data_IF_587063108745
#
_entry.id   IF_587063108745
#
_cell.length_a   1.000
_cell.length_b   1.000
_cell.length_c   1.000
_cell.angle_alpha   90.00
_cell.angle_beta   90.00
_cell.angle_gamma   90.00
#
_symmetry.space_group_name_H-M   'P 1'
#
loop_
_entity.id
_entity.type
_entity.pdbx_description
1 polymer ?
#
# COMPACT_ATOMS: atom_id res chain seq x y z
N UNK A 1 -16.94 1.77 6.15
CA UNK A 1 -16.70 2.31 5.27
C UNK A 1 -15.14 2.78 5.94
N UNK A 2 -13.83 2.33 5.32
CA UNK A 2 -12.68 2.92 6.08
C UNK A 2 -11.87 4.23 5.53
N UNK A 3 -10.85 4.59 6.25
CA UNK A 3 -10.19 5.63 5.97
C UNK A 3 -9.21 5.49 5.47
N UNK A 4 -8.44 4.94 4.45
CA UNK A 4 -7.08 4.28 3.91
C UNK A 4 -6.15 5.25 3.37
N UNK A 5 -5.03 5.61 3.42
CA UNK A 5 -3.61 6.18 3.08
C UNK A 5 -2.89 5.25 2.36
N UNK A 6 -2.86 5.75 0.87
CA UNK A 6 -2.07 5.33 -0.26
C UNK A 6 -0.69 5.61 -0.41
N UNK A 7 0.56 5.32 -0.16
CA UNK A 7 1.60 6.10 -0.29
C UNK A 7 2.78 5.15 -1.08
N UNK A 8 2.33 6.18 -2.59
CA UNK A 8 3.09 5.65 -3.73
C UNK A 8 2.45 4.34 -4.33
N UNK A 9 2.07 5.02 -5.98
CA UNK A 9 1.07 4.42 -6.71
C UNK A 9 1.42 3.63 -7.81
N UNK A 10 2.25 2.59 -8.06
CA UNK A 10 2.40 1.62 -9.11
C UNK A 10 1.27 0.94 -9.43
N UNK A 11 1.46 -0.30 -9.93
CA UNK A 11 0.50 -0.83 -10.96
C UNK A 11 -0.34 -1.52 -10.01
N UNK A 12 0.27 -1.88 -8.83
CA UNK A 12 -0.03 -2.83 -8.38
C UNK A 12 -1.45 -1.79 -6.99
N UNK A 13 -0.89 -0.34 -6.59
CA UNK A 13 -1.03 0.50 -5.95
C UNK A 13 -2.32 0.97 -6.78
N UNK A 14 -2.57 1.02 -7.99
CA UNK A 14 -3.72 1.21 -9.01
C UNK A 14 -4.72 0.59 -8.59
N UNK A 15 -4.70 -1.08 -8.88
CA UNK A 15 -5.50 -2.07 -8.49
C UNK A 15 -5.88 -1.81 -7.32
N UNK A 16 -5.10 -1.66 -6.47
CA UNK A 16 -5.85 -1.68 -4.70
C UNK A 16 -6.04 -0.57 -4.76
N UNK A 17 -6.19 0.74 -5.05
CA UNK A 17 -7.27 2.16 -5.05
C UNK A 17 -8.17 1.89 -5.58
N UNK A 18 -8.76 1.42 -6.75
CA UNK A 18 -9.96 1.27 -7.69
C UNK A 18 -10.29 0.27 -7.07
N UNK A 19 -10.02 -0.68 -6.45
CA UNK A 19 -10.55 -1.92 -5.71
C UNK A 19 -10.97 -1.35 -4.40
N UNK A 20 -10.34 -0.55 -3.63
CA UNK A 20 -10.60 0.03 -2.15
C UNK A 20 -12.26 1.19 -2.63
N UNK A 21 -12.22 1.69 -3.44
CA UNK A 21 -13.23 2.85 -3.79
C UNK A 21 -14.40 1.92 -4.41
N UNK A 22 -14.12 1.09 -5.52
CA UNK A 22 -15.62 0.31 -5.49
C UNK A 22 -16.36 -0.43 -4.38
N UNK A 23 -15.54 -0.70 -3.04
CA UNK A 23 -15.52 -1.40 -1.71
C UNK A 23 -16.14 -0.03 -1.07
N UNK A 24 -16.25 0.80 -1.53
CA UNK A 24 -16.96 2.23 -0.94
C UNK A 24 -15.89 3.09 0.56
N UNK A 25 -14.78 2.60 0.68
CA UNK A 25 -13.80 3.36 1.17
C UNK A 25 -12.99 4.71 0.54
N UNK A 26 -12.70 5.43 1.79
CA UNK A 26 -12.31 7.06 1.50
C UNK A 26 -10.61 6.62 1.48
N UNK A 27 -10.28 6.87 0.11
CA UNK A 27 -8.67 6.85 -0.30
C UNK A 27 -8.59 8.11 -0.27
N UNK A 28 -7.25 8.34 0.61
CA UNK A 28 -6.14 9.56 0.04
C UNK A 28 -4.81 8.59 -0.83
N UNK A 29 -4.55 9.35 -1.72
CA UNK A 29 -3.25 8.93 -2.68
C UNK A 29 -1.88 10.06 -2.36
N UNK A 30 -0.56 9.46 -2.24
CA UNK A 30 0.52 10.25 -2.06
C UNK A 30 1.48 9.69 -3.08
N UNK A 31 1.74 10.75 -4.17
CA UNK A 31 2.66 9.70 -4.29
C UNK A 31 3.95 10.78 -5.39
N UNK A 32 5.11 10.53 -5.40
CA UNK A 32 6.18 11.65 -5.50
C UNK A 32 5.92 12.45 -6.84
N UNK A 33 5.33 11.13 -8.22
CA UNK A 33 5.68 11.26 -9.17
C UNK A 33 3.77 11.56 -9.72
N UNK A 34 3.60 12.95 -10.55
CA UNK A 34 2.17 13.41 -10.74
C UNK A 34 1.62 12.14 -11.47
N UNK A 35 2.48 11.81 -12.17
CA UNK A 35 1.80 11.25 -14.05
C UNK A 35 1.44 9.76 -12.98
N UNK A 36 1.79 9.57 -12.10
CA UNK A 36 1.45 8.22 -11.63
C UNK A 36 0.25 8.36 -10.61
N UNK A 37 -0.66 9.13 -10.45
CA UNK A 37 -1.70 9.48 -9.74
C UNK A 37 -2.70 10.18 -10.76
N UNK A 38 -2.34 10.68 -11.98
CA UNK A 38 -3.19 12.11 -12.60
C UNK A 38 -3.92 11.34 -12.76
N UNK A 39 -4.43 10.52 -12.98
CA UNK A 39 -5.83 9.77 -13.04
C UNK A 39 -6.81 9.24 -12.15
N UNK A 40 -6.44 9.29 -11.16
CA UNK A 40 -6.91 9.30 -9.94
C UNK A 40 -7.74 10.55 -9.29
N UNK A 41 -7.42 11.83 -9.55
CA UNK A 41 -7.72 12.94 -9.20
C UNK A 41 -9.13 12.80 -8.78
N UNK A 42 -9.85 12.45 -9.89
CA UNK A 42 -11.39 12.51 -10.05
C UNK A 42 -12.26 11.36 -9.31
N UNK A 43 -10.99 10.29 -8.79
CA UNK A 43 -11.97 8.84 -8.11
C UNK A 43 -11.73 9.02 -7.11
N UNK A 44 -10.36 9.23 -6.18
CA UNK A 44 -9.95 9.42 -5.04
C UNK A 44 -10.90 10.56 -4.18
N UNK A 45 -10.56 10.50 -2.78
CA UNK A 45 -10.80 11.73 -1.98
C UNK A 45 -10.04 12.43 -1.72
N UNK A 46 -8.90 12.22 -1.63
CA UNK A 46 -7.63 13.46 -2.62
C UNK A 46 -6.75 12.54 -2.57
N UNK A 47 -5.73 13.27 -3.55
CA UNK A 47 -4.76 13.08 -4.46
C UNK A 47 -3.92 14.17 -4.17
N UNK A 48 -2.16 13.51 -4.11
CA UNK A 48 -1.19 15.00 -3.53
C UNK A 48 -0.08 14.28 -4.13
N UNK A 49 1.00 15.19 -4.45
CA UNK A 49 2.16 15.01 -5.32
C UNK A 49 2.89 15.45 -4.12
N UNK A 50 3.77 14.24 -3.97
CA UNK A 50 4.64 14.59 -2.66
C UNK A 50 5.60 13.52 -2.46
N UNK A 51 6.85 13.68 -1.84
CA UNK A 51 7.52 12.72 -1.35
C UNK A 51 7.55 12.63 -0.18
N UNK A 52 6.96 11.28 0.53
CA UNK A 52 7.09 10.93 1.70
C UNK A 52 8.03 10.49 2.13
N UNK A 53 9.71 10.40 1.80
CA UNK A 53 10.71 10.59 2.72
C UNK A 53 10.86 11.63 3.15
N UNK A 54 10.54 12.56 2.88
CA UNK A 54 10.31 14.13 3.54
C UNK A 54 9.48 14.32 4.62
N UNK A 55 9.60 14.57 5.97
CA UNK A 55 8.63 14.36 6.91
C UNK A 55 7.74 15.64 7.03
N UNK A 56 8.56 16.57 5.90
CA UNK A 56 7.50 17.91 5.92
C UNK A 56 6.00 17.51 5.23
N UNK A 57 6.41 16.89 4.40
CA UNK A 57 4.86 16.42 3.58
C UNK A 57 3.82 15.35 4.18
N UNK A 58 4.78 14.40 5.13
CA UNK A 58 3.94 13.96 6.07
C UNK A 58 3.45 14.60 7.39
N UNK A 59 4.17 15.13 7.86
CA UNK A 59 3.25 16.78 8.35
C UNK A 59 1.44 17.05 7.98
N UNK A 60 1.56 17.18 6.83
CA UNK A 60 0.67 17.67 6.49
C UNK A 60 -0.52 17.08 6.38
N UNK A 61 -0.14 15.65 6.41
CA UNK A 61 -1.30 14.49 6.33
C UNK A 61 -1.64 14.08 7.51
N UNK A 62 -3.11 14.11 7.91
CA UNK A 62 -3.15 13.30 9.19
C UNK A 62 -3.45 12.59 9.90
N UNK A 63 -2.38 11.79 9.86
CA UNK A 63 -2.04 9.88 9.66
C UNK A 63 -2.87 9.19 11.04
N UNK A 64 -2.79 9.89 12.00
CA UNK A 64 -3.64 9.51 12.96
C UNK A 64 -5.38 8.91 12.90
N UNK A 65 -5.93 10.04 11.94
CA UNK A 65 -7.23 9.75 11.47
C UNK A 65 -7.59 9.10 10.87
N UNK A 66 -6.01 8.02 9.86
CA UNK A 66 -6.32 6.89 9.09
C UNK A 66 -6.33 5.71 9.72
N UNK A 67 -7.56 4.79 9.34
CA UNK A 67 -7.28 3.64 10.01
C UNK A 67 -6.51 2.69 9.28
N UNK A 68 -5.73 3.23 8.07
CA UNK A 68 -4.86 2.37 7.35
C UNK A 68 -4.19 2.51 6.63
N UNK A 69 -2.82 2.58 6.66
CA UNK A 69 -1.73 2.99 5.64
C UNK A 69 -0.99 2.03 5.18
N UNK A 70 -1.11 2.29 3.51
CA UNK A 70 -0.30 1.08 2.45
C UNK A 70 0.68 2.05 1.62
N UNK A 71 1.98 1.23 2.12
CA UNK A 71 3.30 1.82 1.58
C UNK A 71 2.88 0.84 0.46
N UNK A 72 2.78 1.19 -0.85
CA UNK A 72 3.06 0.61 -2.03
C UNK A 72 4.43 0.35 -2.80
N UNK A 73 5.72 1.18 -2.59
CA UNK A 73 6.60 1.40 -3.07
C UNK A 73 7.42 0.33 -3.29
N UNK A 74 7.72 -0.08 -4.28
CA UNK A 74 7.59 -1.63 -4.89
C UNK A 74 9.41 -1.60 -5.26
N UNK A 75 9.93 -0.42 -5.57
CA UNK A 75 11.13 -0.56 -6.86
C UNK A 75 12.69 -0.05 -5.70
N UNK A 76 11.77 0.95 -5.06
CA UNK A 76 12.99 1.46 -3.78
C UNK A 76 12.82 1.07 -2.57
N UNK A 77 13.43 0.12 -2.31
CA UNK A 77 13.52 -0.39 -0.79
C UNK A 77 13.57 0.73 0.35
N UNK A 78 14.99 0.98 0.01
CA UNK A 78 15.28 2.46 0.85
C UNK A 78 14.10 3.21 1.59
N UNK A 79 13.54 3.47 0.43
CA UNK A 79 12.61 4.69 0.84
C UNK A 79 11.35 3.71 1.28
N UNK A 80 10.49 2.77 0.86
CA UNK A 80 9.80 1.68 1.56
C UNK A 80 10.51 2.06 2.90
N UNK A 81 11.74 1.77 3.05
CA UNK A 81 11.67 1.41 4.42
C UNK A 81 11.71 2.71 5.50
N UNK A 82 12.68 3.57 4.96
CA UNK A 82 11.86 5.53 5.54
C UNK A 82 10.58 5.79 5.71
N UNK A 83 9.37 5.29 4.42
CA UNK A 83 8.14 6.02 4.98
C UNK A 83 7.33 5.30 5.71
N UNK A 84 7.70 3.86 5.29
CA UNK A 84 6.89 3.04 6.75
C UNK A 84 7.56 3.36 8.20
N UNK A 85 8.59 3.59 8.76
CA UNK A 85 9.09 4.13 9.69
C UNK A 85 8.39 5.48 10.08
N UNK A 86 9.09 6.51 8.95
CA UNK A 86 8.17 7.75 9.29
C UNK A 86 6.54 7.94 10.00
N UNK A 87 5.98 7.21 9.19
CA UNK A 87 4.42 6.83 9.39
C UNK A 87 3.86 6.38 10.82
N UNK A 88 4.53 5.53 11.22
CA UNK A 88 4.54 4.12 12.23
C UNK A 88 5.21 5.54 13.46
N UNK A 89 6.12 6.70 13.29
CA UNK A 89 6.84 7.34 14.29
C UNK A 89 5.70 8.10 14.61
N UNK A 90 5.03 8.32 13.76
CA UNK A 90 4.13 10.20 13.27
C UNK A 90 2.82 9.68 13.74
N UNK A 91 2.30 8.20 14.36
CA UNK A 91 1.32 7.56 14.69
C UNK A 91 -0.04 6.95 13.50
N UNK A 92 0.61 6.13 13.12
CA UNK A 92 -0.46 6.31 12.07
C UNK A 92 -0.88 4.56 13.40
N UNK A 93 -2.14 4.00 12.52
CA UNK A 93 -2.52 3.25 13.62
C UNK A 93 -2.55 1.72 13.02
N UNK A 94 -2.39 1.66 11.69
CA UNK A 94 -2.21 0.30 10.95
C UNK A 94 -1.19 1.09 9.77
N UNK A 95 0.26 -0.23 9.76
CA UNK A 95 1.18 -0.28 8.80
C UNK A 95 1.08 -1.36 7.81
N UNK A 96 0.50 -1.49 6.32
CA UNK A 96 0.83 -2.31 5.62
C UNK A 96 1.87 -2.39 4.40
N UNK A 97 3.25 -2.76 4.51
CA UNK A 97 3.98 -2.54 3.38
C UNK A 97 4.27 -3.64 2.67
N UNK A 98 5.23 -3.55 1.41
CA UNK A 98 5.46 -4.19 0.32
C UNK A 98 6.67 -5.06 0.59
N UNK A 99 7.23 -6.12 -0.14
CA UNK A 99 8.53 -6.65 0.39
C UNK A 99 8.50 -7.83 -1.01
N UNK A 100 9.32 -7.37 -1.43
CA UNK A 100 9.64 -8.81 -2.83
C UNK A 100 10.94 -9.94 -1.97
N UNK A 101 11.41 -9.81 -0.33
CA UNK A 101 12.44 -10.71 -0.18
C UNK A 101 12.02 -10.73 1.36
N UNK A 102 12.17 -12.10 1.96
CA UNK A 102 12.07 -12.28 3.46
C UNK A 102 13.32 -10.91 4.35
N UNK A 103 14.48 -10.64 3.55
CA UNK A 103 15.05 -9.80 4.61
C UNK A 103 14.44 -8.70 4.83
N UNK A 104 14.17 -7.96 3.34
CA UNK A 104 12.75 -7.00 3.44
C UNK A 104 11.95 -6.64 4.38
N UNK A 105 11.35 -7.90 4.24
CA UNK A 105 10.04 -8.16 5.35
C UNK A 105 10.38 -7.70 6.49
N UNK A 106 11.58 -8.56 6.94
CA UNK A 106 11.71 -8.64 8.42
C UNK A 106 12.59 -7.13 8.84
N UNK A 107 13.18 -5.93 7.77
CA UNK A 107 13.73 -4.78 8.24
C UNK A 107 12.45 -4.32 8.84
N UNK A 108 11.08 -4.25 7.55
CA UNK A 108 10.21 -3.61 7.56
C UNK A 108 9.34 -4.20 8.67
N UNK A 109 8.90 -4.98 9.44
CA UNK A 109 8.27 -5.25 10.33
C UNK A 109 9.19 -5.32 11.11
N UNK A 110 10.50 -4.94 11.36
CA UNK A 110 11.15 -4.07 12.45
C UNK A 110 11.06 -2.86 12.61
N UNK A 111 10.78 -2.40 11.60
CA UNK A 111 10.95 -0.40 11.50
C UNK A 111 9.17 -0.10 11.40
N UNK A 112 8.98 -0.80 11.74
CA UNK A 112 7.02 -0.13 11.76
C UNK A 112 5.85 -1.14 11.12
N UNK A 113 6.19 -1.59 10.36
CA UNK A 113 5.53 -2.45 9.44
C UNK A 113 4.54 -3.30 10.44
N UNK A 114 3.41 -3.40 10.36
CA UNK A 114 2.40 -4.00 10.83
C UNK A 114 1.73 -5.80 10.94
N UNK A 115 2.05 -5.50 9.16
CA UNK A 115 2.16 -6.83 8.18
C UNK A 115 2.32 -6.04 6.74
N UNK A 116 3.40 -7.05 6.60
CA UNK A 116 4.18 -7.16 5.00
C UNK A 116 3.27 -7.93 3.73
N UNK A 117 3.08 -7.63 2.66
CA UNK A 117 2.94 -8.24 1.39
C UNK A 117 3.54 -8.82 0.52
N UNK A 118 3.90 -9.88 0.26
CA UNK A 118 4.33 -10.21 -1.26
C UNK A 118 3.30 -10.33 -2.71
N UNK A 119 3.60 -8.95 -2.98
CA UNK A 119 2.15 -8.96 -4.03
C UNK A 119 2.66 -10.35 -4.92
N UNK A 120 3.83 -10.31 -5.60
CA UNK A 120 4.11 -11.27 -6.45
C UNK A 120 4.22 -12.41 -5.99
N UNK A 121 4.61 -12.82 -4.73
CA UNK A 121 4.54 -14.34 -4.53
C UNK A 121 3.30 -14.73 -3.58
N UNK A 122 2.61 -13.63 -2.95
CA UNK A 122 1.69 -14.56 -2.61
C UNK A 122 -0.06 -14.75 -3.65
N UNK A 123 0.02 -13.62 -5.08
CA UNK A 123 -0.60 -14.30 -6.05
C UNK A 123 -0.34 -15.32 -6.56
N UNK A 124 1.16 -15.82 -6.52
CA UNK A 124 1.54 -16.92 -7.09
C UNK A 124 1.10 -18.30 -6.23
N UNK A 125 1.49 -17.76 -5.21
CA UNK A 125 0.91 -19.37 -4.02
C UNK A 125 -0.71 -19.97 -4.49
N UNK A 126 -1.08 -18.30 -3.97
CA UNK A 126 -2.72 -18.95 -4.56
C UNK A 126 -2.89 -19.09 -5.21
N UNK A 127 -2.41 -19.06 -6.88
CA UNK A 127 -2.69 -19.37 -8.32
C UNK A 127 -2.24 -21.32 -7.71
N UNK A 128 -0.91 -21.35 -7.51
CA UNK A 128 -0.52 -22.54 -7.37
C UNK A 128 -1.34 -23.81 -6.32
N UNK A 129 -2.16 -23.01 -5.55
CA UNK A 129 -3.16 -23.79 -4.37
C UNK A 129 -4.26 -24.32 -5.33
N UNK A 130 -4.29 -22.77 -5.62
CA UNK A 130 -6.26 -23.27 -6.96
C UNK A 130 -6.35 -23.90 -7.92
N UNK A 131 -4.82 -24.36 -8.79
CA UNK A 131 -4.73 -25.14 -9.79
C UNK A 131 -4.46 -26.82 -9.10
N UNK A 132 -3.87 -26.84 -7.85
CA UNK A 132 -3.73 -28.04 -7.61
C UNK A 132 -5.28 -28.71 -6.65
N UNK A 133 -6.06 -28.21 -6.79
CA UNK A 133 -7.21 -28.65 -5.79
C UNK A 133 -7.89 -29.74 -6.81
N UNK A 134 -8.65 -30.47 -6.16
CA UNK A 134 -9.35 -31.68 -7.07
C UNK A 134 -10.47 -30.98 -7.65
N UNK A 135 -10.86 -29.96 -7.62
CA UNK A 135 -12.32 -29.02 -8.06
C UNK A 135 -11.86 -27.73 -8.59
N UNK A 136 -10.67 -27.64 -9.82
CA UNK A 136 -10.41 -26.25 -10.32
C UNK A 136 -12.13 -25.55 -10.21
N UNK A 137 -13.15 -25.77 -10.48
CA UNK A 137 -14.23 -24.79 -10.87
C UNK A 137 -14.59 -24.17 -9.52
N UNK A 138 -14.60 -24.70 -8.64
CA UNK A 138 -14.97 -24.15 -7.15
C UNK A 138 -14.06 -22.87 -6.96
N UNK A 139 -12.82 -23.08 -7.31
CA UNK A 139 -12.19 -21.78 -7.41
C UNK A 139 -12.40 -20.76 -8.76
N UNK A 140 -12.99 -21.30 -9.23
CA UNK A 140 -12.65 -19.78 -10.89
C UNK A 140 -14.27 -19.27 -10.46
N UNK A 141 -15.24 -20.18 -10.27
CA UNK A 141 -16.67 -19.86 -10.05
C UNK A 141 -16.86 -18.61 -9.26
#
# INVERSE_FOLDING_TARGET
MKSILVIGVGRFGHHLVNRLIELDNKVMVVDKEEDSIRDMFPLVTTARVGDCTNPDVLKSVDLVNFDLVIVCIAQDFQSSLEVTSLVKEMGAKYVISMACRDIQAKFLLKNGADEVIYPDRDVAVNLAERCTSHNVYDYIS
#
